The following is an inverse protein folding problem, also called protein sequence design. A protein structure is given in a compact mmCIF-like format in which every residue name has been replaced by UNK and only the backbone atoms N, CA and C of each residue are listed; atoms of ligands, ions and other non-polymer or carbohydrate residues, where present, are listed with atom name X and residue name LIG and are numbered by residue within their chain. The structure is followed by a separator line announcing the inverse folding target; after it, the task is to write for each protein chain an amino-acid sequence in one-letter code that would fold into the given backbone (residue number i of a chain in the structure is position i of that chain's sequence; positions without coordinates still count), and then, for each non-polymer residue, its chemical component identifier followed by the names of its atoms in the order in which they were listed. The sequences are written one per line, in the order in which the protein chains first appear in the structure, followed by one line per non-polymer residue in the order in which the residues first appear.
data_IF_201822983801
#
_entry.id   IF_201822983801
#
_cell.length_a   1.000
_cell.length_b   1.000
_cell.length_c   1.000
_cell.angle_alpha   90.00
_cell.angle_beta   90.00
_cell.angle_gamma   90.00
#
_symmetry.space_group_name_H-M   'P 1'
#
loop_
_entity.id
_entity.type
_entity.pdbx_description
1 polymer ?
#
# COMPACT_ATOMS: atom_id res chain seq x y z
N UNK A 1 -5.17 1.05 32.00
CA UNK A 1 -4.67 1.66 30.92
C UNK A 1 -3.19 2.39 31.07
N UNK A 2 -3.35 3.95 31.88
CA UNK A 2 -2.61 4.64 32.34
C UNK A 2 -1.16 4.11 32.92
N UNK A 3 -1.28 2.73 33.82
CA UNK A 3 0.04 2.05 34.07
C UNK A 3 0.55 1.26 33.02
N UNK A 4 0.10 0.81 32.22
CA UNK A 4 0.34 0.60 30.81
C UNK A 4 0.90 1.66 30.17
N UNK A 5 0.21 2.40 29.66
CA UNK A 5 1.38 3.91 29.05
C UNK A 5 2.36 4.67 29.81
N UNK A 6 2.40 4.15 31.20
CA UNK A 6 3.55 4.82 31.47
C UNK A 6 4.50 3.54 31.73
N UNK A 7 4.50 2.41 32.10
CA UNK A 7 5.23 1.48 31.36
C UNK A 7 6.14 1.49 29.95
N UNK A 8 5.17 2.16 29.02
CA UNK A 8 5.77 2.04 28.00
C UNK A 8 6.44 3.32 27.79
N UNK A 9 6.10 4.45 27.64
CA UNK A 9 7.08 5.87 27.66
C UNK A 9 8.08 5.60 28.91
N UNK A 10 8.87 5.03 29.75
CA UNK A 10 9.63 4.56 30.39
C UNK A 10 10.03 3.44 30.59
N UNK A 11 9.64 2.77 29.73
CA UNK A 11 10.62 1.18 29.55
C UNK A 11 11.32 1.50 28.45
N UNK A 12 12.48 0.42 27.94
CA UNK A 12 13.30 0.32 27.20
C UNK A 12 12.99 0.52 25.64
N UNK A 13 13.87 1.58 25.01
CA UNK A 13 13.54 1.62 23.66
C UNK A 13 13.40 0.69 22.62
N UNK A 14 13.83 -0.42 23.38
CA UNK A 14 14.43 -1.94 22.00
C UNK A 14 12.78 -2.42 21.17
N UNK A 15 12.17 -2.43 21.94
CA UNK A 15 10.92 -3.04 21.14
C UNK A 15 10.29 -1.67 20.23
N UNK A 16 10.26 -0.15 20.21
CA UNK A 16 10.23 0.75 19.55
C UNK A 16 10.73 0.55 18.35
N UNK A 17 12.49 0.61 18.70
CA UNK A 17 13.55 0.17 17.76
C UNK A 17 13.07 -1.03 16.61
N UNK A 18 12.89 -2.16 17.18
CA UNK A 18 12.24 -3.76 16.31
C UNK A 18 10.91 -3.08 15.98
N UNK A 19 10.17 -2.74 15.91
CA UNK A 19 8.92 -2.51 15.45
C UNK A 19 9.33 -0.94 14.13
N UNK A 20 10.10 -0.19 14.57
CA UNK A 20 10.73 0.39 13.26
C UNK A 20 10.94 -0.33 12.22
N UNK A 21 12.19 -1.16 12.35
CA UNK A 21 12.83 -2.02 11.39
C UNK A 21 11.75 -2.99 11.11
N UNK A 22 10.68 -3.66 11.29
CA UNK A 22 9.69 -4.45 10.63
C UNK A 22 9.12 -3.70 9.72
N UNK A 23 8.50 -2.20 10.29
CA UNK A 23 7.21 -1.42 9.06
C UNK A 23 8.64 -0.42 7.88
N UNK A 24 9.83 -0.60 8.67
CA UNK A 24 10.70 -0.24 7.37
C UNK A 24 10.74 -0.97 6.03
N UNK A 25 11.51 -2.52 6.60
CA UNK A 25 11.22 -3.68 5.37
C UNK A 25 9.91 -3.93 4.90
N UNK A 26 8.90 -3.99 5.57
CA UNK A 26 8.09 -4.24 5.14
C UNK A 26 6.99 -2.75 4.09
N UNK A 27 7.56 -1.69 4.12
CA UNK A 27 7.24 -0.50 3.59
C UNK A 27 8.36 -0.29 1.96
N UNK A 28 10.12 -1.23 2.48
CA UNK A 28 10.92 -1.54 1.31
C UNK A 28 10.00 -3.12 0.37
N UNK A 29 9.73 -3.80 1.02
CA UNK A 29 9.41 -4.68 0.14
C UNK A 29 7.68 -4.24 -0.68
N UNK A 30 7.21 -3.44 -0.08
CA UNK A 30 5.56 -3.52 -0.77
C UNK A 30 5.88 -2.28 -1.58
N UNK A 31 6.64 -1.72 -1.39
CA UNK A 31 6.61 -0.16 -2.53
C UNK A 31 7.69 -0.03 -3.34
N UNK A 32 8.78 -0.92 -3.38
CA UNK A 32 9.61 -1.73 -3.92
C UNK A 32 8.74 -2.48 -5.06
N UNK A 33 8.08 -3.67 -4.71
CA UNK A 33 7.40 -4.43 -5.06
C UNK A 33 6.42 -4.25 -6.39
N UNK A 34 5.65 -2.79 -6.14
CA UNK A 34 4.88 -2.19 -6.68
C UNK A 34 5.35 -1.56 -7.63
N UNK A 35 5.91 -0.97 -7.25
CA UNK A 35 7.05 -0.05 -8.37
C UNK A 35 7.37 -1.11 -9.49
N UNK A 36 7.79 -2.13 -9.71
CA UNK A 36 8.18 -3.71 -10.21
C UNK A 36 7.25 -3.54 -11.18
N UNK A 37 6.11 -3.84 -11.03
CA UNK A 37 4.78 -4.26 -11.61
C UNK A 37 4.16 -3.04 -12.06
N UNK A 38 4.68 -2.07 -12.20
CA UNK A 38 3.72 -0.25 -12.66
C UNK A 38 3.35 0.51 -12.25
N UNK A 39 3.27 -0.06 -10.79
CA UNK A 39 2.46 0.82 -10.03
C UNK A 39 3.15 2.20 -9.21
N UNK A 40 3.51 2.96 -9.84
CA UNK A 40 4.44 4.50 -8.93
C UNK A 40 3.83 4.34 -7.70
N UNK A 41 4.24 3.80 -6.78
CA UNK A 41 4.51 3.99 -5.34
C UNK A 41 5.84 4.56 -4.53
N UNK A 42 5.70 5.99 -3.91
CA UNK A 42 6.41 6.15 -3.21
C UNK A 42 6.66 5.68 -1.46
N UNK A 43 7.87 5.63 -1.51
CA UNK A 43 7.93 4.80 0.05
C UNK A 43 7.56 5.85 1.10
N UNK A 44 7.08 5.55 2.14
CA UNK A 44 6.50 6.03 3.33
C UNK A 44 7.91 6.56 3.94
N UNK A 45 7.88 7.23 4.59
CA UNK A 45 8.86 8.22 5.57
C UNK A 45 8.56 7.95 6.75
N UNK A 46 7.43 7.46 7.42
CA UNK A 46 7.41 6.98 8.48
C UNK A 46 5.86 6.10 8.38
N UNK A 47 5.21 6.01 9.59
CA UNK A 47 4.36 5.16 10.20
C UNK A 47 4.16 3.57 9.33
N UNK A 48 2.77 2.78 10.00
CA UNK A 48 2.60 1.86 9.26
C UNK A 48 1.26 1.71 8.09
N UNK A 49 1.77 3.30 7.46
CA UNK A 49 0.58 3.37 6.20
C UNK A 49 1.73 3.41 5.24
N UNK A 50 0.95 2.90 4.40
CA UNK A 50 1.79 3.62 2.87
C UNK A 50 0.34 3.98 1.87
N UNK A 51 0.66 5.44 1.22
CA UNK A 51 -0.08 6.41 0.73
C UNK A 51 -0.05 6.50 -0.53
N UNK A 52 -1.05 5.77 -1.55
CA UNK A 52 -0.68 5.76 -2.75
C UNK A 52 -1.51 6.67 -3.64
N UNK A 53 -0.88 7.26 -4.82
CA UNK A 53 -2.25 7.37 -6.35
C UNK A 53 -2.55 6.27 -6.81
N UNK A 54 -3.76 6.52 -7.06
CA UNK A 54 -4.27 5.30 -7.91
C UNK A 54 -3.76 5.48 -9.01
N UNK A 55 -3.66 4.39 -10.24
CA UNK A 55 -4.02 4.30 -11.29
C UNK A 55 -4.80 5.60 -12.49
N UNK A 56 -4.09 5.66 -13.62
CA UNK A 56 -5.34 6.62 -14.62
C UNK A 56 -6.13 5.20 -14.86
N UNK A 57 -7.27 6.06 -15.45
CA UNK A 57 -8.55 5.07 -15.65
C UNK A 57 -9.80 4.57 -14.74
N UNK A 58 -9.55 4.95 -13.75
CA UNK A 58 -10.45 4.88 -12.69
C UNK A 58 -11.60 5.90 -12.23
N UNK A 59 -12.63 6.55 -12.01
CA UNK A 59 -13.35 7.18 -11.75
C UNK A 59 -13.32 7.70 -10.34
N UNK A 60 -12.95 6.85 -9.42
CA UNK A 60 -12.76 7.52 -7.75
C UNK A 60 -11.68 6.43 -7.43
N UNK A 61 -11.47 6.59 -6.20
CA UNK A 61 -10.66 6.08 -5.01
C UNK A 61 -11.49 4.80 -4.98
N UNK A 62 -12.41 5.01 -4.67
CA UNK A 62 -13.92 3.71 -4.28
C UNK A 62 -14.38 2.78 -5.33
N UNK A 63 -14.10 3.62 -6.82
CA UNK A 63 -13.71 2.19 -7.89
C UNK A 63 -12.65 1.30 -7.97
N UNK A 64 -11.67 2.42 -8.15
CA UNK A 64 -10.20 1.74 -8.10
C UNK A 64 -10.48 0.30 -7.04
N UNK A 65 -10.80 0.80 -5.25
CA UNK A 65 -10.47 -0.38 -4.65
C UNK A 65 -11.41 -1.99 -4.75
N UNK A 66 -12.98 -1.33 -4.93
CA UNK A 66 -13.59 -2.08 -6.00
C UNK A 66 -13.21 -2.88 -6.50
N UNK A 67 -12.72 -2.94 -7.78
CA UNK A 67 -12.37 -3.25 -8.99
C UNK A 67 -10.88 -4.31 -8.62
N UNK A 68 -9.89 -3.53 -7.64
CA UNK A 68 -9.01 -4.26 -7.22
C UNK A 68 -9.61 -5.50 -6.62
N UNK A 69 -10.32 -5.16 -5.51
CA UNK A 69 -10.83 -6.22 -4.88
C UNK A 69 -11.70 -7.61 -5.80
N UNK A 70 -12.57 -6.71 -6.56
CA UNK A 70 -12.93 -7.93 -7.19
C UNK A 70 -11.73 -8.95 -7.79
N UNK A 71 -11.37 -8.64 -8.54
CA UNK A 71 -10.08 -9.08 -9.85
C UNK A 71 -8.90 -10.02 -8.87
N UNK A 72 -8.51 -9.30 -7.80
CA UNK A 72 -7.45 -10.09 -7.23
C UNK A 72 -7.92 -10.44 -5.47
N UNK A 73 -9.02 -10.38 -5.38
CA UNK A 73 -9.32 -10.20 -3.58
C UNK A 73 -8.50 -9.65 -2.22
N UNK A 74 -7.84 -8.49 -3.22
CA UNK A 74 -6.62 -7.56 -2.15
C UNK A 74 -7.56 -6.63 -1.66
N UNK A 75 -7.91 -5.68 -0.35
CA UNK A 75 -8.36 -5.15 0.01
C UNK A 75 -7.89 -4.23 0.15
N UNK A 76 -7.91 -2.64 -0.18
CA UNK A 76 -7.18 -1.05 0.39
C UNK A 76 -8.34 -0.39 1.12
N UNK A 77 -7.76 0.69 1.35
CA UNK A 77 -8.97 1.73 1.75
C UNK A 77 -8.38 2.59 0.68
N UNK A 78 -9.96 3.17 0.39
CA UNK A 78 -10.16 4.31 -0.54
C UNK A 78 -9.87 5.70 0.02
N UNK A 79 -8.74 6.53 -0.50
CA UNK A 79 -8.63 7.64 0.11
C UNK A 79 -9.48 8.92 0.16
N UNK A 80 -10.34 8.39 -0.06
CA UNK A 80 -11.75 9.12 -0.02
C UNK A 80 -12.49 9.26 1.45
N UNK A 81 -12.43 8.29 1.93
CA UNK A 81 -12.60 7.95 4.01
C UNK A 81 -12.09 8.32 4.63
N UNK A 82 -10.99 8.97 4.16
CA UNK A 82 -10.35 10.36 5.34
C UNK A 82 -9.90 11.59 4.54
N UNK A 83 -11.33 11.74 3.88
CA UNK A 83 -11.55 13.25 3.95
C UNK A 83 -11.86 13.42 1.94
N UNK A 84 -12.12 14.49 2.00
CA UNK A 84 -12.56 14.92 0.06
C UNK A 84 -10.54 15.14 -0.32
N UNK A 85 -9.69 15.60 0.25
CA UNK A 85 -8.50 15.72 -0.21
C UNK A 85 -7.70 14.46 -0.64
N UNK A 86 -8.13 13.02 0.12
CA UNK A 86 -8.03 12.11 -0.19
C UNK A 86 -8.44 11.52 -1.60
N UNK A 87 -9.50 12.12 -2.08
CA UNK A 87 -10.01 11.53 -3.54
C UNK A 87 -8.68 11.25 -4.25
N UNK A 88 -8.38 10.34 -4.96
CA UNK A 88 -7.40 9.82 -5.83
C UNK A 88 -6.15 8.99 -5.03
N UNK A 89 -6.21 8.74 -3.90
CA UNK A 89 -5.53 7.89 -3.08
C UNK A 89 -5.97 6.43 -2.55
N UNK A 90 -5.23 5.83 -2.44
CA UNK A 90 -5.54 4.57 -0.69
C UNK A 90 -4.54 4.71 0.09
N UNK A 91 -4.81 4.34 0.75
CA UNK A 91 -4.41 3.48 1.75
C UNK A 91 -3.93 1.98 2.08
N UNK A 92 -2.86 1.61 2.64
CA UNK A 92 -2.03 0.20 2.62
C UNK A 92 -1.98 0.21 4.01
N UNK A 93 -2.66 -0.72 4.42
CA UNK A 93 -1.25 -1.12 6.05
C UNK A 93 -0.18 -2.09 5.76
N UNK A 94 0.78 -1.66 6.15
CA UNK A 94 2.05 -2.30 6.68
C UNK A 94 2.03 -3.80 7.73
N UNK A 95 0.55 -4.53 7.96
CA UNK A 95 0.04 -5.43 8.95
C UNK A 95 0.10 -6.81 8.58
N UNK A 96 0.61 -7.12 7.64
CA UNK A 96 1.38 -8.70 7.34
C UNK A 96 3.05 -8.46 6.98
N UNK A 97 3.58 -9.47 7.27
CA UNK A 97 4.84 -9.74 7.07
C UNK A 97 5.40 -9.68 5.45
N UNK A 98 6.60 -9.90 5.15
CA UNK A 98 7.49 -9.68 3.97
C UNK A 98 6.85 -11.06 2.73
N UNK A 99 6.69 -11.93 3.32
CA UNK A 99 6.54 -12.94 2.48
C UNK A 99 5.15 -12.91 1.83
N UNK A 100 4.53 -12.61 2.66
CA UNK A 100 2.89 -12.26 2.65
C UNK A 100 2.69 -10.86 1.25
N UNK A 101 3.31 -10.22 1.62
CA UNK A 101 3.43 -8.82 1.14
C UNK A 101 3.70 -9.55 -0.59
N UNK A 102 4.98 -10.28 -0.62
CA UNK A 102 5.35 -10.66 -2.56
C UNK A 102 4.55 -11.37 -3.10
N UNK A 103 3.48 -12.69 -2.07
CA UNK A 103 2.41 -13.33 -2.57
C UNK A 103 1.32 -12.12 -3.08
N UNK A 104 1.20 -11.02 -2.45
CA UNK A 104 -0.04 -10.12 -3.09
C UNK A 104 1.02 -9.21 -4.11
N UNK A 105 2.04 -8.77 -3.81
CA UNK A 105 2.08 -7.97 -5.53
C UNK A 105 2.77 -9.25 -6.71
N UNK A 106 2.67 -10.54 -6.30
CA UNK A 106 2.52 -11.49 -7.84
C UNK A 106 0.98 -11.58 -8.25
N UNK A 107 -0.02 -11.85 -7.13
CA UNK A 107 -1.42 -11.30 -7.29
C UNK A 107 -1.78 -10.41 -8.02
N UNK A 108 -1.30 -9.30 -7.80
CA UNK A 108 -1.33 -7.66 -8.22
C UNK A 108 -0.64 -7.98 -9.36
N UNK A 109 0.57 -8.19 -9.95
CA UNK A 109 0.87 -8.06 -11.11
C UNK A 109 0.29 -9.26 -12.29
N UNK A 110 -0.17 -10.47 -11.63
CA UNK A 110 -0.81 -11.67 -12.92
C UNK A 110 -2.32 -10.66 -12.96
N UNK A 111 -2.94 -9.87 -12.18
CA UNK A 111 -4.14 -9.31 -12.38
C UNK A 111 -4.01 -8.74 -13.75
N UNK A 112 -2.51 -8.19 -14.18
CA UNK A 112 -2.65 -6.97 -15.20
C UNK A 112 -3.14 -5.62 -14.90
N UNK A 113 -3.20 -5.21 -13.44
CA UNK A 113 -4.25 -3.87 -13.44
C UNK A 113 -3.00 -2.66 -13.58
N UNK A 114 -2.11 -3.33 -13.38
CA UNK A 114 -0.61 -1.93 -13.41
C UNK A 114 0.19 -1.99 -14.91
N UNK A 115 -0.42 -2.89 -15.86
CA UNK A 115 0.42 -3.45 -17.11
C UNK A 115 0.10 -2.40 -17.58
N UNK A 116 0.83 -1.20 -18.46
CA UNK A 116 0.92 -0.07 -18.63
C UNK A 116 0.31 -0.45 -20.62
N UNK A 117 -0.88 -0.35 -21.07
CA UNK A 117 -1.24 -0.62 -22.38
C UNK A 117 -0.28 0.53 -23.07
N UNK A 118 0.10 -0.88 -23.65
CA UNK A 118 1.15 -0.53 -24.96
C UNK A 118 0.57 -0.06 -25.81
N UNK A 119 0.00 0.91 -26.36
CA UNK A 119 -0.77 1.51 -27.59
C UNK A 119 -0.06 0.85 -28.61
N UNK A 120 -0.17 0.34 -29.17
CA UNK A 120 0.67 -0.62 -30.33
C UNK A 120 0.41 0.87 -31.69
N UNK A 121 1.29 1.49 -31.79
CA UNK A 121 1.16 2.46 -32.79
C UNK A 121 1.15 2.02 -34.09
N UNK A 122 0.31 0.80 -34.28
CA UNK A 122 -0.24 0.35 -35.55
C UNK A 122 -1.60 0.42 -35.44
N UNK A 123 -2.38 1.63 -35.40
CA UNK A 123 -3.78 1.69 -35.48
C UNK A 123 -4.04 2.90 -35.17
N UNK A 124 -3.16 3.73 -36.51
CA UNK A 124 -3.23 5.10 -36.70
C UNK A 124 -3.27 4.72 -38.54
#
# INVERSE_FOLDING_TARGET
VQYAAIAALIGPDDFIEEQRRQYASRNKTLCGGLRRIGWDVRDSQGTMFVWAKIPEGYASSVDFCMKLMERTGVIVTPGSAFGSNGEGYVRMALVVNESVIEEIVDVLDASGIFKKNSIKESDI
#
